data_IF_476178509309
#
_entry.id   IF_476178509309
#
_cell.length_a   1.000
_cell.length_b   1.000
_cell.length_c   1.000
_cell.angle_alpha   90.00
_cell.angle_beta   90.00
_cell.angle_gamma   90.00
#
_symmetry.space_group_name_H-M   'P 1'
#
loop_
_entity.id
_entity.type
_entity.pdbx_description
1 polymer ?
#
# COMPACT_ATOMS: atom_id res chain seq x y z
N UNK A 1 43.31 -41.25 -50.90
CA UNK A 1 44.83 -40.82 -50.60
C UNK A 1 44.88 -41.00 -48.61
N UNK A 2 45.27 -42.43 -47.97
CA UNK A 2 45.62 -42.42 -47.63
C UNK A 2 46.82 -42.10 -46.39
N UNK A 3 46.17 -42.11 -44.77
CA UNK A 3 47.17 -42.62 -43.80
C UNK A 3 46.54 -42.51 -42.52
N UNK A 4 46.81 -43.78 -42.10
CA UNK A 4 46.65 -44.32 -40.50
C UNK A 4 47.70 -43.26 -39.89
N UNK A 5 47.48 -42.99 -38.31
CA UNK A 5 47.36 -43.99 -37.21
C UNK A 5 47.67 -43.20 -35.80
N UNK A 6 47.23 -43.60 -34.32
CA UNK A 6 47.31 -44.79 -34.20
C UNK A 6 46.66 -44.29 -32.80
N UNK A 7 46.00 -45.63 -31.86
CA UNK A 7 45.11 -45.71 -30.37
C UNK A 7 46.69 -45.16 -29.76
N UNK A 8 45.94 -45.16 -28.54
CA UNK A 8 46.21 -45.94 -27.04
C UNK A 8 46.03 -44.49 -26.21
N UNK A 9 45.00 -44.38 -24.61
CA UNK A 9 45.10 -45.69 -23.55
C UNK A 9 45.42 -45.09 -22.79
N UNK A 10 44.97 -45.22 -21.16
CA UNK A 10 45.02 -45.28 -20.14
C UNK A 10 44.32 -44.56 -19.10
N UNK A 11 44.06 -44.59 -17.94
CA UNK A 11 43.22 -44.29 -16.63
C UNK A 11 43.77 -43.25 -15.71
N UNK A 12 42.83 -42.67 -14.90
CA UNK A 12 43.40 -41.72 -13.77
C UNK A 12 43.78 -41.95 -12.79
N UNK A 13 45.19 -40.92 -12.37
CA UNK A 13 45.10 -41.08 -10.65
C UNK A 13 45.92 -39.34 -10.17
N UNK A 14 44.47 -38.89 -9.46
CA UNK A 14 44.94 -39.05 -7.76
C UNK A 14 46.42 -37.91 -7.10
N UNK A 15 46.34 -36.75 -7.36
CA UNK A 15 47.13 -36.41 -5.87
C UNK A 15 46.54 -34.76 -5.62
N UNK A 16 46.14 -34.37 -4.45
CA UNK A 16 45.85 -34.70 -3.36
C UNK A 16 45.89 -33.29 -2.46
N UNK A 17 44.90 -34.04 -1.47
CA UNK A 17 44.26 -32.40 -0.60
C UNK A 17 45.75 -32.24 0.53
N UNK A 18 45.76 -30.86 0.51
CA UNK A 18 46.51 -30.34 1.76
C UNK A 18 45.14 -29.45 2.24
N UNK A 19 44.90 -29.57 3.81
CA UNK A 19 44.06 -29.24 4.44
C UNK A 19 45.26 -27.73 5.19
N UNK A 20 44.39 -26.47 5.00
CA UNK A 20 44.65 -25.38 6.26
C UNK A 20 43.64 -25.32 7.04
N UNK A 21 44.09 -25.21 7.93
CA UNK A 21 43.33 -25.26 9.33
C UNK A 21 43.29 -24.29 9.69
N UNK A 22 41.58 -23.76 10.20
CA UNK A 22 41.59 -23.29 11.44
C UNK A 22 41.76 -21.86 11.57
N UNK A 23 41.45 -20.75 11.70
CA UNK A 23 40.54 -19.58 12.62
C UNK A 23 39.52 -20.12 12.99
N UNK A 24 39.41 -20.21 14.29
CA UNK A 24 37.85 -20.21 15.09
C UNK A 24 37.40 -18.80 15.33
N UNK A 25 36.30 -18.53 14.67
CA UNK A 25 35.29 -17.13 14.52
C UNK A 25 34.77 -18.01 16.01
N UNK A 26 34.80 -18.41 17.09
CA UNK A 26 33.90 -18.42 18.11
C UNK A 26 32.41 -17.47 17.69
N UNK A 27 31.49 -18.41 17.55
CA UNK A 27 29.74 -17.74 17.34
C UNK A 27 29.11 -17.51 18.89
N UNK A 28 29.31 -16.43 19.28
CA UNK A 28 29.27 -15.49 19.96
C UNK A 28 28.16 -15.39 20.23
N UNK A 29 26.62 -16.03 20.78
CA UNK A 29 25.18 -15.59 19.98
C UNK A 29 24.97 -14.13 20.11
N UNK A 30 24.63 -13.24 19.47
CA UNK A 30 24.10 -11.94 19.47
C UNK A 30 23.21 -11.67 20.36
N UNK A 31 23.80 -11.58 21.61
CA UNK A 31 22.21 -11.15 23.13
C UNK A 31 21.33 -9.90 22.05
N UNK A 32 21.49 -9.67 21.79
CA UNK A 32 20.86 -8.32 20.59
C UNK A 32 19.88 -8.49 19.63
N UNK A 33 20.17 -9.18 19.19
CA UNK A 33 18.85 -9.92 17.98
C UNK A 33 17.42 -9.54 19.03
N UNK A 34 17.22 -10.56 19.82
CA UNK A 34 16.07 -10.37 20.46
C UNK A 34 15.33 -9.50 21.24
N UNK A 35 16.38 -8.39 21.12
CA UNK A 35 15.90 -7.15 22.08
C UNK A 35 15.78 -6.06 20.69
N UNK A 36 15.96 -6.21 19.67
CA UNK A 36 16.02 -5.41 18.65
C UNK A 36 14.04 -5.71 18.01
N UNK A 37 14.08 -6.92 18.02
CA UNK A 37 12.84 -7.97 17.95
C UNK A 37 11.69 -7.36 18.46
N UNK A 38 12.27 -7.08 19.54
CA UNK A 38 10.38 -6.95 20.76
C UNK A 38 10.32 -5.48 20.62
N UNK A 39 11.35 -4.19 19.91
CA UNK A 39 11.19 -3.29 19.81
C UNK A 39 10.39 -2.73 18.75
N UNK A 40 9.61 -3.63 17.97
CA UNK A 40 9.12 -3.68 16.76
C UNK A 40 7.54 -4.29 16.73
N UNK A 41 7.30 -4.73 17.94
CA UNK A 41 6.32 -5.67 18.32
C UNK A 41 5.01 -4.53 18.36
N UNK A 42 4.00 -5.20 17.67
CA UNK A 42 2.37 -4.71 17.77
C UNK A 42 2.23 -3.63 18.61
N UNK A 43 1.63 -2.55 19.01
CA UNK A 43 1.04 -2.28 20.67
C UNK A 43 0.18 -3.22 21.12
N UNK A 44 0.61 -3.50 22.62
CA UNK A 44 -0.42 -4.50 23.20
C UNK A 44 -2.22 -4.29 23.47
N UNK A 45 -2.28 -5.58 22.55
CA UNK A 45 -4.07 -5.84 22.64
C UNK A 45 -4.60 -5.52 23.90
N UNK A 46 -5.27 -4.34 23.99
CA UNK A 46 -6.53 -3.72 25.06
C UNK A 46 -7.42 -5.25 25.43
N UNK A 47 -7.73 -6.06 24.68
CA UNK A 47 -8.93 -6.90 25.23
C UNK A 47 -8.19 -8.56 24.28
N UNK A 48 -8.55 -9.53 24.83
CA UNK A 48 -8.85 -10.35 24.44
C UNK A 48 -9.66 -10.99 22.68
N UNK A 49 -10.27 -9.89 22.65
CA UNK A 49 -11.19 -9.93 21.19
C UNK A 49 -10.92 -9.04 20.68
N UNK A 50 -10.02 -8.80 19.62
CA UNK A 50 -9.56 -7.52 18.61
C UNK A 50 -10.84 -7.39 17.63
N UNK A 51 -11.57 -8.11 17.49
CA UNK A 51 -13.00 -7.64 16.22
C UNK A 51 -13.94 -6.84 17.15
N UNK A 52 -14.42 -7.52 18.60
CA UNK A 52 -15.85 -6.77 19.37
C UNK A 52 -15.40 -6.04 19.51
N UNK A 53 -13.90 -5.32 19.91
CA UNK A 53 -13.47 -3.56 19.65
C UNK A 53 -13.60 -2.62 18.85
N UNK A 54 -13.24 -3.37 17.74
CA UNK A 54 -13.16 -2.69 16.32
C UNK A 54 -14.69 -2.58 15.66
N UNK A 55 -15.54 -3.40 15.91
CA UNK A 55 -17.24 -3.50 15.65
C UNK A 55 -17.87 -2.38 16.79
N UNK A 56 -17.22 -2.02 18.35
CA UNK A 56 -17.72 -1.28 18.87
C UNK A 56 -17.11 0.50 19.12
N UNK A 57 -16.52 0.69 17.83
CA UNK A 57 -15.54 1.49 17.78
C UNK A 57 -14.40 2.16 18.86
N UNK A 58 -14.30 0.98 19.43
CA UNK A 58 -13.28 0.90 20.37
C UNK A 58 -11.60 0.59 20.06
N UNK A 59 -11.09 1.56 20.36
CA UNK A 59 -9.54 1.28 19.68
C UNK A 59 -8.87 -0.36 20.97
N UNK A 60 -8.56 -1.17 19.78
CA UNK A 60 -7.99 -2.40 20.80
C UNK A 60 -6.69 -2.15 20.67
N UNK A 61 -5.75 -1.21 21.02
CA UNK A 61 -4.67 -1.46 21.48
C UNK A 61 -4.54 -0.51 22.66
N UNK A 62 -3.72 -1.06 23.63
CA UNK A 62 -3.36 0.08 24.67
C UNK A 62 -2.97 1.50 24.66
N UNK A 63 -1.87 1.57 23.30
CA UNK A 63 -1.06 2.63 23.33
C UNK A 63 -0.86 2.46 21.62
N UNK A 64 -0.84 3.80 20.97
CA UNK A 64 -0.64 4.04 19.47
C UNK A 64 0.52 3.63 19.56
N UNK A 65 0.98 3.67 18.07
CA UNK A 65 2.37 2.71 17.26
C UNK A 65 3.57 3.94 17.62
N UNK A 66 5.04 3.40 17.83
CA UNK A 66 5.57 4.12 17.88
C UNK A 66 6.14 4.36 16.67
N UNK A 67 6.68 5.61 16.37
CA UNK A 67 6.78 6.59 15.61
C UNK A 67 7.97 6.21 14.68
N UNK A 68 8.69 5.44 15.23
CA UNK A 68 10.18 5.08 14.25
C UNK A 68 9.87 3.16 14.28
N UNK A 69 9.01 2.65 14.38
CA UNK A 69 8.30 1.66 13.97
C UNK A 69 7.16 2.09 12.62
N UNK A 70 6.59 2.75 13.21
CA UNK A 70 6.05 3.58 12.10
C UNK A 70 6.55 3.87 10.77
N UNK A 71 7.58 4.67 10.78
CA UNK A 71 8.51 4.80 9.67
C UNK A 71 8.95 3.95 8.78
N UNK A 72 9.46 3.23 9.42
CA UNK A 72 9.86 1.85 9.32
C UNK A 72 8.86 1.29 7.93
N UNK A 73 8.26 0.90 8.51
CA UNK A 73 7.07 0.11 8.18
C UNK A 73 6.51 0.84 6.60
N UNK A 74 6.06 2.16 6.95
CA UNK A 74 5.53 3.08 6.24
C UNK A 74 6.99 2.90 4.73
N UNK A 75 7.85 3.04 4.95
CA UNK A 75 8.97 3.34 4.06
C UNK A 75 8.96 1.95 3.28
N UNK A 76 8.83 0.85 3.60
CA UNK A 76 8.77 -0.55 3.00
C UNK A 76 7.87 -0.58 2.63
N UNK A 77 6.59 -0.18 2.84
CA UNK A 77 4.99 0.07 2.18
C UNK A 77 5.15 0.58 1.14
N UNK A 78 5.98 1.94 1.00
CA UNK A 78 6.07 2.75 0.09
C UNK A 78 6.57 1.92 -1.17
N UNK A 79 7.38 1.57 -0.95
CA UNK A 79 8.68 0.79 -1.93
C UNK A 79 8.13 -0.51 -2.77
N UNK A 80 7.03 -0.88 -1.79
CA UNK A 80 6.06 -1.74 -2.54
C UNK A 80 5.03 -1.08 -3.20
N UNK A 81 4.58 0.03 -2.99
CA UNK A 81 3.33 0.69 -3.42
C UNK A 81 4.14 1.37 -5.43
N UNK A 82 5.63 1.86 -5.39
CA UNK A 82 6.12 1.85 -6.14
C UNK A 82 5.87 1.17 -7.57
N UNK A 83 6.06 -0.49 -7.03
CA UNK A 83 6.28 -1.98 -8.15
C UNK A 83 4.50 -1.79 -8.05
N UNK A 84 3.55 -1.53 -7.63
CA UNK A 84 2.12 -1.59 -7.85
C UNK A 84 2.31 -0.50 -8.88
N UNK A 85 2.36 1.12 -8.57
CA UNK A 85 2.38 2.19 -9.90
C UNK A 85 3.03 1.65 -11.33
N UNK A 86 4.21 0.71 -11.19
CA UNK A 86 5.03 0.43 -12.56
C UNK A 86 4.38 -0.82 -13.04
N UNK A 87 3.49 -1.39 -12.06
CA UNK A 87 2.90 -2.42 -12.88
C UNK A 87 1.41 -2.17 -13.67
N UNK A 88 1.13 -1.22 -12.72
CA UNK A 88 -0.17 -0.13 -13.47
C UNK A 88 0.26 0.35 -14.86
N UNK A 89 1.40 0.85 -14.26
CA UNK A 89 1.54 1.56 -16.01
C UNK A 89 1.73 0.59 -16.69
N UNK A 90 2.71 -0.43 -16.95
CA UNK A 90 3.30 -1.51 -17.90
C UNK A 90 1.59 -2.69 -17.97
N UNK A 91 0.91 -2.28 -17.40
CA UNK A 91 0.02 -3.39 -17.72
C UNK A 91 -1.42 -2.57 -18.12
N UNK A 92 -1.58 -1.57 -18.03
CA UNK A 92 -2.92 -0.49 -18.29
C UNK A 92 -3.92 -0.47 -17.06
N UNK A 93 -3.72 -0.79 -16.53
CA UNK A 93 -4.65 -1.12 -14.97
C UNK A 93 -5.05 0.09 -14.49
N UNK A 94 -6.30 0.41 -13.97
CA UNK A 94 -7.20 1.46 -14.02
C UNK A 94 -7.56 1.34 -12.58
N UNK A 95 -6.79 2.22 -11.46
CA UNK A 95 -6.85 2.24 -9.84
C UNK A 95 -7.67 3.41 -10.02
N UNK A 96 -8.71 3.19 -8.68
CA UNK A 96 -9.76 4.23 -8.13
C UNK A 96 -9.70 4.13 -6.67
N UNK A 97 -9.36 4.98 -6.50
CA UNK A 97 -9.18 4.73 -4.47
C UNK A 97 -10.06 5.84 -3.98
N UNK A 98 -11.27 5.16 -3.30
CA UNK A 98 -12.15 6.37 -2.30
C UNK A 98 -11.65 6.94 -1.02
N UNK A 99 -11.23 8.16 -0.46
CA UNK A 99 -11.47 7.90 0.66
C UNK A 99 -12.49 8.81 1.55
N UNK A 100 -13.24 7.87 2.00
CA UNK A 100 -14.44 8.41 3.18
C UNK A 100 -14.39 8.08 4.30
N UNK A 101 -15.31 9.10 4.98
CA UNK A 101 -14.92 8.65 6.30
C UNK A 101 -15.83 10.10 7.36
N UNK A 102 -15.58 10.25 8.58
CA UNK A 102 -15.86 11.16 9.56
C UNK A 102 -14.77 12.70 9.42
N UNK A 103 -15.41 13.31 9.69
CA UNK A 103 -14.31 14.92 9.91
C UNK A 103 -13.29 14.59 10.77
N UNK A 104 -12.15 14.67 10.66
CA UNK A 104 -10.75 14.26 11.56
C UNK A 104 -10.52 12.84 11.01
N UNK A 105 -11.13 12.10 10.43
CA UNK A 105 -10.52 10.50 10.54
C UNK A 105 -9.46 10.20 9.92
N UNK A 106 -8.62 11.59 9.09
CA UNK A 106 -7.13 11.04 9.26
C UNK A 106 -7.08 10.57 7.38
N UNK A 107 -8.32 10.93 6.73
CA UNK A 107 -8.48 10.82 5.01
C UNK A 107 -7.39 11.48 4.54
N UNK A 108 -6.84 13.05 4.19
CA UNK A 108 -6.14 13.73 3.70
C UNK A 108 -4.33 13.37 4.28
N UNK A 109 -4.24 13.18 5.45
CA UNK A 109 -2.90 12.45 6.09
C UNK A 109 -2.91 11.32 5.09
N UNK A 110 -3.75 10.27 5.15
CA UNK A 110 -3.07 9.12 4.73
C UNK A 110 -2.66 9.18 2.80
N UNK A 111 -3.84 9.94 2.29
CA UNK A 111 -3.64 10.09 0.88
C UNK A 111 -2.20 10.76 0.65
N UNK A 112 -1.94 11.88 1.67
CA UNK A 112 -0.02 12.12 1.56
C UNK A 112 0.69 11.19 1.79
N UNK A 113 0.74 10.32 2.49
CA UNK A 113 1.68 9.22 2.54
C UNK A 113 1.53 8.33 1.05
N UNK A 114 0.22 8.32 1.13
CA UNK A 114 0.20 7.65 -0.81
C UNK A 114 1.41 7.99 -1.63
N UNK A 115 1.15 9.52 -1.54
CA UNK A 115 1.60 10.62 -2.72
C UNK A 115 2.85 10.40 -2.24
N UNK A 116 2.99 10.56 -1.24
CA UNK A 116 5.15 11.09 -1.06
C UNK A 116 6.04 10.18 -1.57
N UNK A 117 5.82 9.27 -2.64
CA UNK A 117 6.46 8.66 -3.20
C UNK A 117 6.19 8.78 -4.60
N UNK A 118 5.04 8.38 -4.89
CA UNK A 118 4.68 8.49 -6.29
C UNK A 118 4.70 9.11 -7.06
N UNK A 119 5.32 8.56 -8.34
CA UNK A 119 4.85 9.70 -9.84
C UNK A 119 3.66 10.32 -9.76
N UNK A 120 3.64 11.81 -9.89
CA UNK A 120 2.85 12.81 -9.90
C UNK A 120 1.75 12.53 -11.29
N UNK A 121 2.43 11.99 -12.18
CA UNK A 121 1.95 11.92 -13.51
C UNK A 121 1.06 10.59 -13.68
N UNK A 122 1.10 9.60 -13.13
CA UNK A 122 0.62 8.29 -13.15
C UNK A 122 -0.37 8.42 -12.25
N UNK A 123 -0.21 9.10 -10.87
CA UNK A 123 -0.86 9.17 -9.72
C UNK A 123 -0.84 10.22 -9.08
N UNK A 124 -2.48 10.41 -9.37
CA UNK A 124 -3.44 12.19 -8.72
C UNK A 124 -4.10 11.96 -7.99
N UNK A 125 -4.78 12.79 -7.17
CA UNK A 125 -5.78 13.31 -6.04
C UNK A 125 -6.69 14.26 -6.54
N UNK A 126 -7.79 13.78 -6.42
CA UNK A 126 -9.29 14.26 -6.91
C UNK A 126 -9.38 15.13 -5.24
N UNK A 127 -9.72 16.39 -5.74
CA UNK A 127 -10.70 16.87 -3.88
C UNK A 127 -11.58 17.88 -4.88
N UNK A 128 -12.77 17.48 -5.10
CA UNK A 128 -13.41 18.28 -5.55
C UNK A 128 -14.29 19.43 -4.44
N UNK A 129 -14.09 20.73 -5.11
CA UNK A 129 -15.05 21.90 -4.38
C UNK A 129 -16.76 21.33 -4.04
N UNK A 130 -17.37 22.18 -3.58
CA UNK A 130 -19.05 22.52 -4.06
C UNK A 130 -19.13 22.43 -5.01
N UNK A 131 -20.22 21.88 -5.31
CA UNK A 131 -20.84 21.82 -7.06
C UNK A 131 -20.76 23.16 -7.59
N UNK A 132 -20.59 23.68 -8.26
CA UNK A 132 -21.39 25.13 -8.75
C UNK A 132 -22.91 25.00 -9.39
N UNK A 133 -23.16 26.25 -9.59
CA UNK A 133 -24.75 26.05 -9.89
C UNK A 133 -24.89 25.23 -11.43
N UNK A 134 -24.11 25.26 -12.32
CA UNK A 134 -23.69 25.04 -13.70
C UNK A 134 -23.71 23.49 -13.31
N UNK A 135 -22.85 22.52 -12.53
CA UNK A 135 -22.61 21.41 -12.03
C UNK A 135 -24.05 20.95 -11.30
N UNK A 136 -24.89 21.32 -10.69
CA UNK A 136 -26.01 20.95 -9.48
C UNK A 136 -27.05 20.73 -10.89
N UNK A 137 -27.07 21.43 -11.80
CA UNK A 137 -28.15 20.83 -13.05
C UNK A 137 -27.52 20.14 -13.78
N UNK A 138 -26.39 19.68 -13.73
CA UNK A 138 -26.05 18.80 -14.44
C UNK A 138 -26.22 16.43 -13.73
N UNK A 139 -26.26 16.04 -14.62
CA UNK A 139 -26.26 14.41 -14.21
C UNK A 139 -25.09 14.13 -12.75
N UNK A 140 -25.74 14.24 -11.68
CA UNK A 140 -25.19 14.11 -10.55
C UNK A 140 -23.41 13.70 -10.40
N UNK A 141 -23.16 12.52 -11.51
CA UNK A 141 -21.84 11.57 -11.40
C UNK A 141 -20.98 12.66 -12.59
N UNK A 142 -21.60 13.04 -12.78
CA UNK A 142 -20.85 13.70 -14.17
C UNK A 142 -19.38 14.38 -14.17
N UNK A 143 -19.44 14.94 -12.85
CA UNK A 143 -18.11 15.79 -12.68
C UNK A 143 -17.26 14.86 -12.24
N UNK A 144 -17.47 14.29 -11.53
CA UNK A 144 -16.50 12.96 -11.13
C UNK A 144 -16.27 12.17 -11.87
N UNK A 145 -16.82 11.40 -12.98
CA UNK A 145 -16.59 10.31 -14.15
C UNK A 145 -15.68 11.20 -15.15
N UNK A 146 -15.71 12.66 -15.19
CA UNK A 146 -14.42 13.46 -15.94
C UNK A 146 -12.98 13.04 -15.46
N UNK A 147 -12.95 13.05 -14.11
CA UNK A 147 -11.53 12.65 -13.07
C UNK A 147 -11.24 11.13 -13.21
N UNK A 148 -12.01 10.12 -13.98
CA UNK A 148 -11.63 8.39 -13.77
C UNK A 148 -10.36 8.33 -14.32
N UNK A 149 -9.30 6.92 -14.06
CA UNK A 149 -8.41 7.11 -14.49
C UNK A 149 -8.42 6.23 -15.88
N UNK A 150 -7.40 7.16 -16.67
CA UNK A 150 -7.28 6.59 -18.10
C UNK A 150 -6.10 5.43 -18.23
N UNK A 151 -5.91 4.39 -18.77
CA UNK A 151 -4.75 3.06 -18.74
C UNK A 151 -3.58 3.87 -17.81
N UNK A 152 -3.06 3.23 -17.31
CA UNK A 152 -2.40 3.38 -16.32
C UNK A 152 -1.95 3.86 -15.58
N UNK A 153 -3.56 4.77 -14.93
CA UNK A 153 -3.51 5.84 -14.07
C UNK A 153 -3.90 5.43 -12.71
N UNK A 154 -3.74 5.81 -11.39
CA UNK A 154 -4.06 5.53 -10.30
C UNK A 154 -4.87 6.92 -9.95
N UNK A 155 -5.67 6.93 -9.27
CA UNK A 155 -6.87 8.27 -9.06
C UNK A 155 -7.21 8.00 -7.76
N UNK A 156 -6.81 9.33 -6.68
CA UNK A 156 -7.36 9.00 -5.55
C UNK A 156 -8.13 10.30 -4.67
N UNK A 157 -9.61 9.93 -4.89
CA UNK A 157 -10.38 10.63 -4.52
C UNK A 157 -10.57 11.38 -3.03
N UNK A 158 -10.31 12.47 -2.79
CA UNK A 158 -10.75 12.86 -1.24
C UNK A 158 -12.34 13.12 -0.97
N UNK A 159 -12.86 12.73 -0.60
CA UNK A 159 -14.23 12.49 -0.81
C UNK A 159 -14.76 12.26 -2.55
N UNK A 160 -15.87 11.55 -2.72
CA UNK A 160 -15.96 11.08 -4.05
C UNK A 160 -17.69 11.59 -3.71
N UNK A 161 -18.54 10.31 -4.75
CA UNK A 161 -19.91 10.96 -4.94
C UNK A 161 -20.56 9.93 -3.90
N UNK A 162 -20.06 9.86 -2.72
CA UNK A 162 -20.16 9.32 -1.92
C UNK A 162 -20.32 10.60 -0.37
N UNK A 163 -20.04 12.01 -1.34
CA UNK A 163 -20.90 12.62 -0.45
C UNK A 163 -22.43 12.94 -0.65
N UNK A 164 -22.88 12.25 -1.83
CA UNK A 164 -24.70 12.49 -1.52
C UNK A 164 -25.05 11.66 -0.37
N UNK A 165 -24.43 10.20 0.46
CA UNK A 165 -25.11 9.25 0.94
C UNK A 165 -24.09 9.73 2.15
N UNK A 166 -23.66 10.87 2.58
CA UNK A 166 -23.12 11.07 3.67
C UNK A 166 -23.70 12.85 3.62
N UNK A 167 -22.58 13.88 3.59
CA UNK A 167 -23.05 14.89 4.34
C UNK A 167 -23.75 15.94 3.60
N UNK A 168 -23.96 15.44 2.43
CA UNK A 168 -25.15 16.47 1.96
C UNK A 168 -27.12 15.49 2.38
N UNK A 169 -26.65 14.67 2.51
CA UNK A 169 -28.20 14.12 3.07
C UNK A 169 -28.33 14.72 4.76
N UNK A 170 -26.95 14.72 5.46
CA UNK A 170 -27.17 14.95 6.69
C UNK A 170 -27.47 16.64 6.85
N UNK A 171 -26.80 17.39 6.06
CA UNK A 171 -26.46 18.61 6.02
C UNK A 171 -28.11 19.53 5.26
N UNK A 172 -28.49 18.54 4.42
CA UNK A 172 -29.81 18.75 3.63
C UNK A 172 -29.49 19.71 2.50
N UNK A 173 -28.01 19.40 1.66
CA UNK A 173 -28.00 19.98 0.09
C UNK A 173 -28.53 19.34 -0.60
N UNK A 174 -28.95 17.93 -0.60
CA UNK A 174 -29.25 17.33 -1.59
C UNK A 174 -31.22 17.11 -1.28
N UNK A 175 -31.99 16.70 -2.24
CA UNK A 175 -33.65 16.41 -1.82
C UNK A 175 -33.62 14.97 -1.39
N UNK A 176 -34.17 14.72 -0.59
CA UNK A 176 -34.72 13.37 -0.55
C UNK A 176 -34.41 12.18 -1.23
N UNK A 177 -35.45 12.62 -2.83
CA UNK A 177 -35.37 11.92 -3.56
C UNK A 177 -33.86 12.00 -4.65
N UNK A 178 -33.44 12.90 -4.23
CA UNK A 178 -31.80 12.60 -4.69
C UNK A 178 -30.81 12.08 -4.10
N UNK A 179 -31.16 12.00 -3.18
CA UNK A 179 -30.71 10.76 -2.12
C UNK A 179 -31.23 9.44 -2.38
N UNK A 180 -32.19 9.20 -2.47
CA UNK A 180 -32.97 7.76 -3.03
C UNK A 180 -32.62 7.39 -4.25
N UNK A 181 -32.42 8.21 -5.11
CA UNK A 181 -31.82 7.92 -6.62
C UNK A 181 -30.64 7.37 -6.95
N UNK A 182 -29.89 8.09 -6.00
CA UNK A 182 -28.25 7.54 -5.97
C UNK A 182 -27.87 6.54 -4.77
N UNK A 183 -28.88 5.97 -4.11
CA UNK A 183 -28.86 4.68 -3.35
C UNK A 183 -29.68 3.65 -3.91
N UNK A 184 -30.22 3.88 -5.09
CA UNK A 184 -30.78 2.81 -5.83
C UNK A 184 -29.89 2.40 -6.90
#
# INVERSE_FOLDING_TARGET
MANQTGKTGESPAKTSLAADAGTGIEDKPVNGTAKALAKDAAPEIATDNERNAFEQSVYPYKSQMRRTVYERHKAQLQVELLKVQRWVEETGQRIVILFEGRDAAGKGGTIKRYMEHLNPRTARVVALAKPTDREKSQWYFQRYIEHLPSAGEIVMFDRSWYNRAGVERVMGFCSPNDYLEFMR
#
